data_IF_891459407244
#
_entry.id   IF_891459407244
#
_cell.length_a   1.000
_cell.length_b   1.000
_cell.length_c   1.000
_cell.angle_alpha   90.00
_cell.angle_beta   90.00
_cell.angle_gamma   90.00
#
_symmetry.space_group_name_H-M   'P 1'
#
loop_
_entity.id
_entity.type
_entity.pdbx_description
1 polymer ?
#
# COMPACT_ATOMS: atom_id res chain seq x y z
N UNK A 1 30.67 3.39 0.49
CA UNK A 1 30.21 4.12 -0.83
C UNK A 1 29.02 5.22 -0.87
N UNK A 2 29.09 5.98 -1.51
CA UNK A 2 27.99 7.23 -2.03
C UNK A 2 26.84 6.25 -2.30
N UNK A 3 25.35 6.50 -1.68
CA UNK A 3 24.32 6.14 -2.38
C UNK A 3 23.57 6.50 -3.68
N UNK A 4 23.40 5.82 -4.63
CA UNK A 4 23.00 6.46 -5.90
C UNK A 4 21.92 6.91 -6.05
N UNK A 5 21.29 7.91 -6.74
CA UNK A 5 19.99 7.81 -7.15
C UNK A 5 19.24 6.49 -7.69
N UNK A 6 18.20 6.22 -7.69
CA UNK A 6 17.75 4.60 -8.26
C UNK A 6 17.32 4.73 -9.69
N UNK A 7 17.10 6.87 -10.33
CA UNK A 7 17.58 6.61 -12.13
C UNK A 7 18.73 6.59 -12.17
N UNK A 8 19.91 7.01 -11.04
CA UNK A 8 21.67 6.36 -11.75
C UNK A 8 21.96 4.90 -11.36
N UNK A 9 21.07 4.24 -10.99
CA UNK A 9 21.69 2.83 -10.16
C UNK A 9 20.49 1.77 -11.47
N UNK A 10 19.74 2.38 -11.81
CA UNK A 10 18.72 1.78 -12.67
C UNK A 10 18.34 2.04 -14.01
N UNK A 11 18.88 2.83 -14.63
CA UNK A 11 18.36 3.47 -15.99
C UNK A 11 18.40 2.93 -16.64
N UNK A 12 18.69 1.55 -17.04
CA UNK A 12 18.44 0.31 -18.20
C UNK A 12 16.71 -0.36 -17.66
N UNK A 13 16.97 -0.44 -16.53
CA UNK A 13 16.01 -0.99 -15.66
C UNK A 13 14.46 -0.31 -16.17
N UNK A 14 14.43 1.28 -15.61
CA UNK A 14 13.66 2.35 -16.08
C UNK A 14 13.07 2.25 -17.46
N UNK A 15 14.51 2.04 -18.67
CA UNK A 15 14.01 1.90 -20.02
C UNK A 15 13.05 0.49 -20.21
N UNK A 16 13.35 -0.78 -19.25
CA UNK A 16 12.83 -1.65 -19.67
C UNK A 16 11.06 -1.92 -19.19
N UNK A 17 11.01 -1.22 -17.86
CA UNK A 17 9.55 -1.49 -17.44
C UNK A 17 8.77 -0.34 -18.39
N UNK A 18 9.32 0.76 -19.19
CA UNK A 18 8.64 1.28 -20.14
C UNK A 18 8.12 1.06 -21.30
N UNK A 19 8.98 0.30 -21.86
CA UNK A 19 8.92 -0.36 -23.19
C UNK A 19 7.75 -1.74 -22.65
N UNK A 20 7.67 -2.15 -21.76
CA UNK A 20 7.34 -3.28 -21.44
C UNK A 20 6.16 -3.01 -20.96
N UNK A 21 5.59 -2.16 -20.70
CA UNK A 21 4.20 -1.11 -20.38
C UNK A 21 2.93 -0.73 -21.02
N UNK A 22 1.83 -1.80 -20.61
CA UNK A 22 0.74 -1.53 -21.61
C UNK A 22 -0.50 -0.73 -20.83
N UNK A 23 -0.18 -0.10 -19.92
CA UNK A 23 -1.23 0.57 -18.84
C UNK A 23 -1.36 1.61 -19.63
N UNK A 24 -3.30 1.70 -19.35
CA UNK A 24 -4.10 2.85 -19.60
C UNK A 24 -3.27 3.98 -18.77
N UNK A 25 -3.66 5.20 -19.77
CA UNK A 25 -2.83 6.25 -18.88
C UNK A 25 -3.71 7.27 -18.39
N UNK A 26 -5.49 6.55 -18.78
CA UNK A 26 -6.34 7.89 -18.29
C UNK A 26 -7.16 6.46 -17.39
N UNK A 27 -8.10 6.63 -15.90
CA UNK A 27 -8.21 5.74 -15.17
C UNK A 27 -9.93 6.43 -15.32
N UNK A 28 -10.98 5.40 -15.80
CA UNK A 28 -12.15 5.52 -15.71
C UNK A 28 -13.07 4.58 -14.88
N UNK A 29 -14.20 5.13 -14.77
CA UNK A 29 -15.24 3.35 -14.31
C UNK A 29 -14.95 2.11 -14.70
N UNK A 30 -14.16 1.76 -15.95
CA UNK A 30 -14.35 0.79 -16.58
C UNK A 30 -13.00 0.07 -16.39
N UNK A 31 -11.74 0.92 -15.85
CA UNK A 31 -10.78 -0.15 -15.64
C UNK A 31 -9.92 0.31 -14.38
N UNK A 32 -10.82 0.51 -13.36
CA UNK A 32 -9.99 0.74 -12.03
C UNK A 32 -9.18 -0.62 -11.57
N UNK A 33 -9.76 -1.66 -12.26
CA UNK A 33 -8.59 -2.83 -11.71
C UNK A 33 -7.95 -3.31 -12.52
N UNK A 34 -6.79 -3.43 -12.33
CA UNK A 34 -5.48 -3.93 -13.34
C UNK A 34 -4.62 -4.59 -12.75
N UNK A 35 -4.57 -5.64 -13.79
CA UNK A 35 -3.82 -7.11 -13.55
C UNK A 35 -2.33 -6.39 -13.66
N UNK A 36 -1.37 -6.85 -12.86
CA UNK A 36 0.14 -6.92 -12.86
C UNK A 36 0.47 -7.40 -14.19
N UNK A 37 1.49 -6.91 -14.66
CA UNK A 37 2.24 -6.69 -15.83
C UNK A 37 3.15 -8.24 -15.69
N UNK A 38 3.38 -9.07 -15.97
CA UNK A 38 4.09 -10.14 -15.64
C UNK A 38 5.64 -10.00 -15.65
N UNK A 39 6.11 -9.03 -16.85
CA UNK A 39 7.76 -8.80 -17.37
C UNK A 39 8.00 -7.48 -16.63
N UNK A 40 7.24 -6.48 -16.21
CA UNK A 40 7.40 -6.04 -15.07
C UNK A 40 7.47 -6.33 -13.78
N UNK A 41 6.90 -7.26 -13.28
CA UNK A 41 6.63 -8.09 -12.00
C UNK A 41 8.38 -8.72 -11.79
N UNK A 42 8.61 -9.16 -12.61
CA UNK A 42 10.11 -10.02 -13.04
C UNK A 42 11.26 -8.51 -12.85
N UNK A 43 11.25 -7.74 -13.44
CA UNK A 43 12.13 -6.30 -13.49
C UNK A 43 12.65 -5.69 -11.79
N UNK A 44 11.12 -5.84 -11.56
CA UNK A 44 10.96 -5.10 -9.64
C UNK A 44 11.45 -6.59 -8.82
N UNK A 45 11.29 -8.28 -8.76
CA UNK A 45 11.69 -8.73 -8.23
C UNK A 45 13.33 -8.89 -7.90
N UNK A 46 13.85 -8.30 -9.68
CA UNK A 46 15.48 -8.30 -9.46
C UNK A 46 15.72 -6.87 -8.73
N UNK A 47 15.28 -5.81 -8.59
CA UNK A 47 15.68 -4.98 -8.04
C UNK A 47 14.84 -5.02 -6.33
N UNK A 48 14.54 -5.76 -6.11
CA UNK A 48 14.46 -6.02 -4.53
C UNK A 48 15.68 -7.02 -4.57
N UNK A 49 15.44 -7.71 -4.69
CA UNK A 49 16.70 -9.09 -4.52
C UNK A 49 18.19 -8.58 -4.93
N UNK A 50 18.53 -7.89 -5.95
CA UNK A 50 19.48 -6.94 -5.43
C UNK A 50 20.00 -6.10 -4.51
N UNK A 51 19.18 -5.71 -4.19
CA UNK A 51 19.36 -4.93 -2.56
C UNK A 51 18.84 -5.31 -1.51
N UNK A 52 18.04 -6.51 -1.28
CA UNK A 52 18.10 -7.20 -0.11
C UNK A 52 19.01 -7.78 0.52
N UNK A 53 19.49 -7.36 1.78
CA UNK A 53 20.41 -8.28 2.36
C UNK A 53 19.44 -9.31 3.31
N UNK A 54 20.40 -10.40 3.09
CA UNK A 54 20.19 -11.99 3.63
C UNK A 54 19.60 -12.11 4.61
N UNK A 55 20.20 -11.49 6.14
CA UNK A 55 19.34 -11.15 7.26
C UNK A 55 17.64 -10.97 7.21
N UNK A 56 17.29 -10.03 5.83
CA UNK A 56 15.83 -10.06 5.94
C UNK A 56 15.04 -11.11 5.98
N UNK A 57 13.59 -10.93 6.93
CA UNK A 57 12.59 -11.47 7.30
C UNK A 57 11.33 -11.12 7.36
N UNK A 58 10.24 -12.18 7.50
CA UNK A 58 9.11 -12.02 8.05
C UNK A 58 9.61 -12.40 9.32
N UNK A 59 8.49 -11.15 10.29
CA UNK A 59 8.44 -11.65 11.74
C UNK A 59 7.01 -11.81 11.95
N UNK A 60 6.83 -12.77 12.87
CA UNK A 60 5.02 -13.35 13.23
C UNK A 60 4.64 -14.18 11.80
N UNK A 61 5.50 -15.30 11.33
CA UNK A 61 4.93 -15.57 10.13
C UNK A 61 3.70 -16.38 10.44
N UNK A 62 3.31 -16.95 11.63
CA UNK A 62 2.28 -17.96 12.25
C UNK A 62 0.86 -16.70 12.10
N UNK A 63 1.10 -15.37 12.14
CA UNK A 63 -0.10 -15.00 11.94
C UNK A 63 -0.16 -14.64 10.82
N UNK A 64 0.87 -14.71 9.62
CA UNK A 64 0.70 -14.40 8.42
C UNK A 64 -0.28 -15.70 7.59
N UNK A 65 -0.08 -16.89 8.40
CA UNK A 65 -0.48 -17.71 8.17
C UNK A 65 -2.25 -18.16 8.90
N UNK A 66 -2.25 -17.68 9.75
CA UNK A 66 -3.79 -17.59 10.24
C UNK A 66 -4.42 -16.68 9.99
N UNK A 67 -3.56 -15.69 9.28
CA UNK A 67 -4.70 -14.91 8.02
C UNK A 67 -5.22 -15.40 7.13
N UNK A 68 -4.13 -16.10 6.26
CA UNK A 68 -4.10 -16.66 4.87
C UNK A 68 -5.41 -18.14 5.20
N UNK A 69 -5.17 -18.42 5.97
CA UNK A 69 -5.92 -19.84 6.02
C UNK A 69 -7.36 -19.46 6.03
N UNK A 70 -7.89 -18.30 7.00
CA UNK A 70 -9.17 -17.45 7.63
C UNK A 70 -9.75 -17.33 6.23
N UNK A 71 -8.92 -16.53 5.03
CA UNK A 71 -9.28 -16.12 3.72
C UNK A 71 -9.24 -17.21 3.03
N UNK A 72 -8.57 -18.27 2.50
CA UNK A 72 -9.04 -19.82 2.55
C UNK A 72 -10.08 -20.33 2.76
N UNK A 73 -10.93 -19.90 4.41
CA UNK A 73 -11.48 -20.07 4.27
C UNK A 73 -13.19 -19.71 4.12
N UNK A 74 -13.15 -18.54 3.24
CA UNK A 74 -14.37 -17.79 2.79
C UNK A 74 -14.50 -16.36 3.42
N UNK A 75 -13.69 -16.07 4.35
CA UNK A 75 -13.66 -14.30 4.76
C UNK A 75 -12.54 -13.43 4.05
N UNK A 76 -13.22 -12.40 3.67
CA UNK A 76 -12.38 -11.44 3.06
C UNK A 76 -11.57 -10.79 4.08
N UNK A 77 -10.14 -10.68 3.44
CA UNK A 77 -8.87 -10.34 4.13
C UNK A 77 -8.32 -9.22 3.57
N UNK A 78 -7.86 -8.14 4.86
CA UNK A 78 -7.31 -6.97 4.56
C UNK A 78 -6.00 -6.51 4.71
N UNK A 79 -5.05 -5.92 4.29
CA UNK A 79 -3.97 -5.70 4.97
C UNK A 79 -3.34 -4.27 5.23
N UNK A 80 -3.19 -3.82 6.54
CA UNK A 80 -3.14 -2.70 6.51
C UNK A 80 -1.68 -2.33 6.84
N UNK A 81 -1.06 -1.74 5.57
CA UNK A 81 0.97 -1.99 6.34
C UNK A 81 1.62 -0.55 6.09
N UNK A 82 2.21 0.23 6.40
CA UNK A 82 2.91 1.18 6.54
C UNK A 82 3.53 1.34 6.11
N UNK A 83 3.99 3.01 5.04
CA UNK A 83 4.17 3.54 4.05
C UNK A 83 5.45 4.05 3.93
N UNK A 84 7.01 3.88 3.99
CA UNK A 84 8.05 4.62 4.15
C UNK A 84 8.20 4.35 2.36
N UNK A 85 8.62 4.39 1.77
CA UNK A 85 9.23 3.88 0.41
C UNK A 85 8.30 3.22 -0.98
N UNK A 86 8.46 3.48 -2.23
CA UNK A 86 8.02 3.46 -2.90
C UNK A 86 8.38 1.79 -3.90
N UNK A 87 9.28 0.95 -2.92
CA UNK A 87 9.83 -0.96 -2.72
C UNK A 87 9.08 -1.18 -1.20
N UNK A 88 8.30 -0.72 -0.67
CA UNK A 88 7.34 -1.78 0.33
C UNK A 88 6.94 -3.08 -0.55
N UNK A 89 5.67 -2.40 -1.21
CA UNK A 89 4.56 -3.11 -2.23
C UNK A 89 5.95 -4.29 -2.61
N UNK A 90 6.84 -3.66 -3.42
CA UNK A 90 7.38 -4.90 -4.08
C UNK A 90 8.36 -5.90 -3.11
N UNK A 91 9.00 -5.27 -1.97
CA UNK A 91 9.56 -5.82 -1.13
C UNK A 91 8.79 -7.04 -0.31
N UNK A 92 7.65 -6.24 0.25
CA UNK A 92 6.65 -7.25 0.83
C UNK A 92 6.70 -8.97 -0.09
N UNK A 93 5.88 -8.31 -1.01
CA UNK A 93 5.41 -9.37 -1.70
C UNK A 93 6.66 -10.60 -3.00
N UNK A 94 7.64 -9.73 -2.53
CA UNK A 94 8.79 -10.74 -3.37
C UNK A 94 8.98 -11.46 -1.95
N UNK A 95 9.30 -10.94 -0.82
CA UNK A 95 9.62 -12.18 0.81
C UNK A 95 8.56 -12.61 1.14
N UNK A 96 7.11 -12.44 0.63
CA UNK A 96 6.29 -13.62 0.58
C UNK A 96 6.34 -14.68 -0.05
N UNK A 97 6.80 -14.48 -1.33
CA UNK A 97 6.82 -15.38 -2.32
C UNK A 97 8.27 -16.42 -2.34
N UNK A 98 9.21 -15.62 -2.06
CA UNK A 98 10.92 -16.40 -1.66
C UNK A 98 10.81 -16.91 -0.16
N UNK A 99 9.15 -17.00 0.71
CA UNK A 99 9.96 -17.19 1.94
C UNK A 99 10.21 -18.61 2.15
N UNK A 100 9.99 -19.54 1.01
CA UNK A 100 10.15 -21.25 1.13
C UNK A 100 8.73 -21.85 1.67
N UNK A 101 7.53 -21.19 1.91
CA UNK A 101 6.15 -21.54 2.18
C UNK A 101 5.06 -21.31 1.28
N UNK A 102 4.42 -22.47 0.64
CA UNK A 102 3.71 -22.08 -0.36
C UNK A 102 2.19 -21.16 -0.70
N UNK A 103 1.70 -21.09 1.42
CA UNK A 103 0.26 -20.44 1.46
C UNK A 103 0.64 -19.18 1.18
N UNK A 104 2.50 -18.41 2.05
CA UNK A 104 2.83 -17.10 1.74
C UNK A 104 2.90 -16.71 0.20
N UNK A 105 3.41 -17.65 -0.30
CA UNK A 105 3.45 -17.44 -1.76
C UNK A 105 2.23 -17.43 -2.92
N UNK A 106 1.06 -17.76 -2.34
CA UNK A 106 -0.26 -17.73 -2.63
C UNK A 106 -0.87 -16.66 -2.47
N UNK A 107 -0.14 -16.18 -1.02
CA UNK A 107 -0.91 -14.97 -0.34
C UNK A 107 -0.43 -13.52 -1.20
N UNK A 108 0.88 -13.52 -1.58
CA UNK A 108 1.65 -12.75 -2.30
C UNK A 108 0.70 -12.48 -3.77
N UNK A 109 0.52 -13.87 -4.36
CA UNK A 109 -0.13 -14.02 -5.80
C UNK A 109 -1.53 -12.94 -5.53
N UNK A 110 -2.55 -13.48 -4.48
CA UNK A 110 -3.77 -13.04 -4.34
C UNK A 110 -3.89 -11.25 -3.73
N UNK A 111 -2.52 -11.07 -3.37
CA UNK A 111 -2.78 -9.46 -3.30
C UNK A 111 -2.92 -8.46 -4.27
N UNK A 112 -3.88 -7.95 -3.86
CA UNK A 112 -4.31 -6.29 -4.63
C UNK A 112 -3.82 -4.97 -4.05
N UNK A 113 -3.27 -4.31 -4.26
CA UNK A 113 -3.07 -3.23 -4.03
C UNK A 113 -4.02 -1.97 -3.97
N UNK A 114 -4.49 -1.13 -3.15
CA UNK A 114 -4.88 0.22 -3.66
C UNK A 114 -4.00 1.51 -3.77
N UNK A 115 -4.12 1.78 -4.99
CA UNK A 115 -3.81 2.73 -5.73
C UNK A 115 -4.19 4.20 -6.21
N UNK A 116 -3.95 5.40 -5.56
CA UNK A 116 -4.19 6.68 -6.67
C UNK A 116 -4.22 6.66 -7.73
N UNK A 117 -4.93 7.24 -8.38
CA UNK A 117 -5.15 7.11 -10.29
C UNK A 117 -3.90 8.04 -11.03
N UNK A 118 -3.52 9.01 -9.62
CA UNK A 118 -2.28 9.66 -10.37
C UNK A 118 -0.84 8.73 -10.52
N UNK A 119 -0.87 7.68 -9.89
CA UNK A 119 -0.03 6.62 -10.10
C UNK A 119 0.08 6.58 -11.76
N UNK A 120 -1.31 6.49 -12.31
CA UNK A 120 -1.44 6.21 -14.14
C UNK A 120 -0.89 7.76 -15.01
N UNK A 121 -1.81 8.99 -14.47
CA UNK A 121 -2.07 9.68 -15.27
C UNK A 121 -0.61 10.98 -14.98
N UNK A 122 0.00 10.79 -13.82
CA UNK A 122 1.49 11.38 -13.61
C UNK A 122 2.41 12.03 -14.30
N UNK A 123 2.96 10.24 -14.16
CA UNK A 123 4.28 9.85 -15.27
C UNK A 123 4.58 8.67 -15.85
N UNK A 124 4.53 8.58 -17.11
CA UNK A 124 4.83 7.42 -17.56
C UNK A 124 5.61 5.91 -16.80
N UNK A 125 6.52 6.62 -16.02
CA UNK A 125 7.59 6.40 -15.57
C UNK A 125 7.26 5.52 -14.19
N UNK A 126 6.25 6.50 -13.64
CA UNK A 126 5.65 5.66 -12.52
C UNK A 126 4.74 4.66 -12.63
N UNK A 127 3.78 4.80 -13.81
CA UNK A 127 2.98 4.15 -14.38
C UNK A 127 2.94 2.88 -14.90
N UNK A 128 4.73 2.80 -15.00
CA UNK A 128 5.31 1.25 -15.91
C UNK A 128 5.52 0.71 -14.15
N UNK A 129 5.47 1.60 -13.23
CA UNK A 129 6.54 1.07 -12.20
C UNK A 129 5.34 0.34 -11.07
N UNK A 130 4.01 0.82 -11.25
CA UNK A 130 2.66 0.55 -10.61
C UNK A 130 1.91 -0.51 -11.82
N UNK A 131 2.50 -0.87 -12.39
CA UNK A 131 1.69 -1.90 -13.40
C UNK A 131 2.68 -3.19 -13.54
N UNK A 132 3.81 -3.13 -12.49
CA UNK A 132 4.29 -4.44 -12.05
C UNK A 132 3.24 -5.08 -10.73
N UNK A 133 2.16 -4.60 -10.40
CA UNK A 133 1.36 -5.12 -9.28
C UNK A 133 -0.05 -5.13 -9.56
N UNK A 134 -0.98 -6.42 -9.48
CA UNK A 134 -2.17 -6.24 -9.50
C UNK A 134 -3.25 -5.35 -8.57
N UNK A 135 -4.08 -4.29 -8.70
CA UNK A 135 -4.15 -2.82 -7.69
C UNK A 135 -5.49 -2.83 -8.46
N UNK A 136 -6.51 -2.08 -7.32
CA UNK A 136 -7.33 -1.55 -7.81
C UNK A 136 -7.62 0.26 -7.40
N UNK A 137 -7.31 1.15 -8.75
CA UNK A 137 -7.49 2.20 -8.66
C UNK A 137 -8.27 3.18 -8.22
N UNK A 138 -8.29 4.12 -7.18
CA UNK A 138 -9.00 4.79 -6.41
C UNK A 138 -8.82 6.67 -6.89
N UNK A 139 -9.72 7.08 -7.04
CA UNK A 139 -10.09 8.69 -6.78
C UNK A 139 -9.91 8.96 -5.27
N UNK A 140 -8.35 9.72 -4.92
CA UNK A 140 -8.00 9.95 -3.53
C UNK A 140 -8.95 11.02 -2.92
N UNK A 141 -9.10 10.92 -1.91
CA UNK A 141 -10.49 12.10 -0.93
C UNK A 141 -9.20 14.00 -1.11
N UNK A 142 -7.57 13.44 -0.85
CA UNK A 142 -6.68 14.32 -0.95
C UNK A 142 -6.77 15.78 -2.65
N UNK A 143 -6.77 14.38 -3.50
CA UNK A 143 -6.42 14.57 -4.82
C UNK A 143 -8.10 15.36 -5.23
N UNK A 144 -9.04 15.23 -4.90
CA UNK A 144 -10.70 15.72 -5.02
C UNK A 144 -10.36 17.40 -4.72
N UNK A 145 -10.11 17.27 -3.31
CA UNK A 145 -10.22 18.06 -2.29
C UNK A 145 -8.96 20.10 -3.16
N UNK A 146 -7.68 19.08 -3.62
CA UNK A 146 -6.62 20.20 -4.02
C UNK A 146 -7.25 20.22 -6.16
N UNK A 147 -8.21 19.58 -6.20
CA UNK A 147 -8.64 19.80 -7.74
C UNK A 147 -9.43 20.69 -7.87
N UNK A 148 -10.45 20.25 -6.99
CA UNK A 148 -11.61 21.58 -6.31
C UNK A 148 -11.23 22.85 -6.05
N UNK A 149 -10.17 22.82 -5.44
CA UNK A 149 -9.52 24.06 -5.01
C UNK A 149 -8.78 25.58 -6.75
N UNK A 150 -8.76 24.07 -7.35
CA UNK A 150 -7.61 24.71 -8.81
C UNK A 150 -9.23 24.79 -10.07
N UNK A 151 -10.33 24.08 -9.60
CA UNK A 151 -11.41 24.66 -10.79
C UNK A 151 -11.34 25.93 -10.94
N UNK A 152 -11.56 26.45 -11.80
CA UNK A 152 -12.11 27.20 -12.49
C UNK A 152 -13.05 27.87 -12.12
N UNK A 153 -14.30 27.17 -12.76
CA UNK A 153 -15.74 27.25 -12.19
C UNK A 153 -16.45 26.22 -11.75
N UNK A 154 -17.75 26.68 -10.96
CA UNK A 154 -18.53 25.39 -10.10
C UNK A 154 -18.61 24.22 -11.13
N UNK A 155 -18.94 24.68 -12.23
CA UNK A 155 -19.34 23.68 -13.32
C UNK A 155 -17.68 22.30 -13.32
N UNK A 156 -16.82 22.70 -13.12
CA UNK A 156 -15.53 22.11 -13.46
C UNK A 156 -15.39 21.57 -12.20
N UNK A 157 -15.52 21.96 -10.62
CA UNK A 157 -15.83 21.18 -9.74
C UNK A 157 -16.38 19.97 -9.80
N UNK A 158 -17.56 20.38 -9.90
CA UNK A 158 -18.98 19.34 -10.19
C UNK A 158 -18.37 18.25 -11.26
N UNK A 159 -18.35 18.96 -12.35
CA UNK A 159 -18.03 17.43 -13.06
C UNK A 159 -16.96 16.71 -12.70
N UNK A 160 -15.69 17.10 -12.14
CA UNK A 160 -14.43 16.32 -11.03
C UNK A 160 -15.06 15.09 -9.80
N UNK A 161 -15.86 16.09 -9.07
CA UNK A 161 -16.78 15.22 -8.12
C UNK A 161 -17.37 14.04 -8.83
N UNK A 162 -18.16 14.49 -9.79
CA UNK A 162 -19.07 12.93 -10.20
C UNK A 162 -17.88 12.03 -10.64
N UNK A 163 -16.83 12.53 -11.92
CA UNK A 163 -15.71 11.76 -12.22
C UNK A 163 -15.17 10.80 -10.52
N UNK A 164 -14.88 11.23 -9.89
CA UNK A 164 -14.30 11.00 -8.43
C UNK A 164 -15.61 10.01 -7.93
N UNK A 165 -16.65 10.21 -8.42
CA UNK A 165 -17.95 9.24 -7.59
C UNK A 165 -17.86 7.90 -8.45
N UNK A 166 -17.33 8.28 -9.80
CA UNK A 166 -18.10 7.40 -10.64
C UNK A 166 -16.53 6.09 -10.35
N UNK A 167 -15.46 6.68 -10.21
CA UNK A 167 -14.30 5.88 -10.16
C UNK A 167 -14.55 5.14 -8.69
N UNK A 168 -14.82 5.71 -8.41
CA UNK A 168 -14.71 5.00 -6.57
C UNK A 168 -15.98 4.13 -6.43
N UNK A 169 -17.00 4.13 -6.94
CA UNK A 169 -18.46 2.91 -7.07
C UNK A 169 -17.78 2.22 -7.64
N UNK A 170 -16.73 2.34 -8.74
CA UNK A 170 -16.47 1.16 -9.53
C UNK A 170 -14.90 0.16 -9.12
N UNK A 171 -14.44 0.71 -8.11
CA UNK A 171 -13.39 0.27 -7.05
C UNK A 171 -13.98 -0.33 -6.04
N UNK A 172 -15.12 0.34 -5.32
CA UNK A 172 -15.71 -0.20 -4.35
C UNK A 172 -16.59 -1.69 -5.04
N UNK A 173 -17.04 -2.08 -6.10
CA UNK A 173 -17.35 -2.95 -6.76
C UNK A 173 -16.31 -4.02 -7.07
N UNK A 174 -14.82 -3.52 -7.24
CA UNK A 174 -13.85 -4.12 -7.99
C UNK A 174 -13.21 -5.02 -6.76
N UNK A 175 -13.31 -4.19 -5.81
CA UNK A 175 -12.92 -4.93 -4.30
C UNK A 175 -13.93 -5.95 -3.69
N UNK A 176 -14.95 -5.65 -4.48
CA UNK A 176 -16.03 -6.71 -3.60
C UNK A 176 -15.91 -8.41 -4.73
N UNK A 177 -15.62 -7.94 -5.87
CA UNK A 177 -15.53 -9.06 -6.72
C UNK A 177 -14.11 -9.31 -6.73
N UNK A 178 -12.86 -8.83 -6.37
CA UNK A 178 -11.91 -9.50 -5.56
C UNK A 178 -11.77 -10.08 -4.35
N UNK A 179 -12.92 -9.90 -3.35
CA UNK A 179 -13.55 -10.59 -1.86
C UNK A 179 -14.00 -12.23 -2.43
N UNK A 180 -14.86 -12.30 -3.58
CA UNK A 180 -15.55 -13.47 -4.02
C UNK A 180 -13.97 -14.18 -4.43
N UNK A 181 -13.55 -13.57 -5.19
CA UNK A 181 -11.75 -14.22 -6.08
C UNK A 181 -11.36 -14.85 -4.80
N UNK A 182 -11.16 -14.49 -3.32
CA UNK A 182 -10.13 -15.00 -2.67
C UNK A 182 -9.02 -14.30 -2.72
N UNK A 183 -9.28 -12.93 -2.98
CA UNK A 183 -8.25 -11.78 -3.27
C UNK A 183 -8.39 -11.48 -1.96
N UNK A 184 -7.11 -10.72 -1.78
CA UNK A 184 -6.66 -9.96 -0.59
C UNK A 184 -6.29 -8.64 -0.68
N UNK A 185 -7.58 -7.44 -0.37
CA UNK A 185 -6.61 -6.09 -0.68
C UNK A 185 -5.68 -5.85 -0.03
N UNK A 186 -4.42 -5.07 0.24
CA UNK A 186 -3.66 -4.21 0.67
C UNK A 186 -4.13 -2.37 0.61
N UNK A 187 -4.08 -2.36 1.79
CA UNK A 187 -4.02 -0.48 1.72
C UNK A 187 -2.51 0.41 2.87
N UNK A 188 -2.40 0.70 2.17
CA UNK A 188 -1.44 2.01 3.13
C UNK A 188 -2.28 3.17 3.99
N UNK A 189 -2.66 2.77 5.23
CA UNK A 189 -3.63 3.22 5.57
C UNK A 189 -2.92 5.46 6.24
N UNK A 190 -1.73 5.22 5.89
CA UNK A 190 -1.19 6.87 5.70
C UNK A 190 -1.90 7.54 4.72
N UNK A 191 -1.79 6.60 3.46
CA UNK A 191 -2.43 6.96 1.96
C UNK A 191 -1.39 7.89 1.57
N UNK A 192 0.14 7.73 2.22
CA UNK A 192 1.53 8.44 1.39
C UNK A 192 2.38 7.87 2.15
N UNK A 193 3.92 8.53 1.57
CA UNK A 193 4.89 7.68 1.89
C UNK A 193 5.15 8.58 3.20
N UNK A 194 5.94 7.87 4.72
CA UNK A 194 6.30 8.61 6.07
C UNK A 194 7.55 9.45 5.16
N UNK A 195 7.34 10.58 5.56
CA UNK A 195 8.65 11.90 5.49
C UNK A 195 9.62 11.80 6.76
N UNK A 196 10.77 11.55 6.82
CA UNK A 196 11.59 12.28 7.98
C UNK A 196 11.14 13.66 8.29
N UNK A 197 10.84 14.28 9.68
CA UNK A 197 10.87 15.48 10.10
C UNK A 197 9.20 16.35 9.74
N UNK A 198 8.33 15.38 9.21
CA UNK A 198 6.75 15.79 8.52
C UNK A 198 6.02 14.71 8.90
N UNK A 199 5.93 14.62 10.28
CA UNK A 199 4.63 13.67 11.09
C UNK A 199 3.29 13.41 10.68
N UNK A 200 3.38 14.69 10.36
CA UNK A 200 1.69 14.75 9.22
C UNK A 200 1.41 13.58 8.47
N UNK A 201 2.45 13.06 7.29
CA UNK A 201 2.56 11.95 6.42
C UNK A 201 2.60 10.15 7.12
N UNK A 202 2.54 10.66 8.81
CA UNK A 202 2.78 9.73 8.95
C UNK A 202 0.90 8.85 9.64
N UNK A 203 0.22 10.01 9.71
CA UNK A 203 -1.38 9.91 9.80
C UNK A 203 -2.29 8.96 8.79
N UNK A 204 -2.84 8.39 10.08
CA UNK A 204 -3.75 7.60 8.81
C UNK A 204 -5.03 8.40 8.23
N UNK A 205 -5.23 7.54 6.83
CA UNK A 205 -6.24 8.41 7.02
C UNK A 205 -8.13 7.68 7.21
N UNK A 206 -8.89 9.02 7.48
CA UNK A 206 -10.22 8.68 7.95
C UNK A 206 -10.67 7.51 7.52
N UNK A 207 -10.96 7.74 6.24
CA UNK A 207 -11.63 6.84 5.18
C UNK A 207 -11.23 5.29 5.17
N UNK A 208 -9.94 5.19 5.81
CA UNK A 208 -9.25 3.60 6.12
C UNK A 208 -10.79 3.21 7.03
N UNK A 209 -11.74 3.74 8.20
CA UNK A 209 -12.56 3.09 8.71
C UNK A 209 -13.90 2.77 7.88
N UNK A 210 -13.78 2.95 6.69
CA UNK A 210 -14.58 2.32 5.73
C UNK A 210 -14.05 0.98 5.12
N UNK A 211 -12.89 0.54 5.54
CA UNK A 211 -12.40 -0.76 5.10
C UNK A 211 -12.48 -1.83 6.26
N UNK A 212 -12.04 -1.30 7.63
CA UNK A 212 -12.61 -2.16 8.64
C UNK A 212 -14.28 -2.38 8.67
N UNK A 213 -15.09 -1.30 7.67
CA UNK A 213 -16.37 -2.09 7.83
C UNK A 213 -16.99 -3.23 6.95
N UNK A 214 -15.97 -2.88 5.83
CA UNK A 214 -15.84 -3.86 4.59
C UNK A 214 -15.68 -4.91 4.51
N UNK A 215 -14.40 -5.65 5.90
CA UNK A 215 -14.14 -6.71 5.44
C UNK A 215 -13.95 -7.42 6.38
N UNK A 216 -13.89 -8.78 6.64
CA UNK A 216 -14.09 -9.10 7.98
C UNK A 216 -13.20 -9.49 8.93
N UNK A 217 -11.73 -9.73 8.03
CA UNK A 217 -10.38 -9.90 9.01
C UNK A 217 -9.56 -8.95 8.67
N UNK A 218 -8.59 -8.45 9.25
CA UNK A 218 -7.55 -7.73 8.79
C UNK A 218 -6.05 -8.00 9.71
N UNK A 219 -4.86 -7.56 8.67
CA UNK A 219 -3.39 -7.68 9.61
C UNK A 219 -2.53 -6.76 9.75
N UNK A 220 -2.21 -6.14 10.80
CA UNK A 220 -1.23 -4.66 10.38
C UNK A 220 0.08 -5.07 9.83
N UNK A 221 0.82 -4.57 8.98
CA UNK A 221 2.16 -5.29 9.06
C UNK A 221 2.64 -3.74 9.06
N UNK A 222 4.20 -4.29 10.32
CA UNK A 222 4.88 -2.95 10.54
C UNK A 222 6.32 -3.06 9.25
N UNK A 223 6.71 -1.86 8.60
CA UNK A 223 8.24 -1.94 8.31
C UNK A 223 9.27 -1.60 8.79
N UNK A 224 10.64 -2.48 9.08
CA UNK A 224 11.88 -2.10 9.60
C UNK A 224 12.91 -2.22 8.42
N UNK A 225 13.62 -0.98 8.14
CA UNK A 225 14.44 -0.80 7.65
C UNK A 225 14.14 -0.63 5.63
N UNK A 226 14.56 0.08 4.98
CA UNK A 226 14.45 0.30 3.74
C UNK A 226 15.72 0.65 2.83
N UNK A 227 15.17 -0.08 1.24
CA UNK A 227 16.29 -0.31 0.44
C UNK A 227 15.79 1.02 -0.46
N UNK A 228 15.43 1.83 -0.01
CA UNK A 228 14.75 3.03 -1.52
C UNK A 228 14.41 4.42 0.05
N UNK A 229 15.62 4.99 0.06
CA UNK A 229 15.04 6.30 1.12
C UNK A 229 15.17 7.98 0.54
N UNK A 230 13.86 8.25 0.92
CA UNK A 230 13.44 9.23 0.31
C UNK A 230 14.26 10.54 0.35
N UNK A 231 14.55 11.62 -0.47
CA UNK A 231 15.44 12.66 -0.61
C UNK A 231 14.23 13.87 -0.13
N UNK A 232 15.06 14.39 1.21
CA UNK A 232 14.19 15.73 1.63
C UNK A 232 14.31 16.48 0.54
N UNK A 233 13.03 17.18 0.16
CA UNK A 233 12.61 18.50 -0.60
C UNK A 233 12.64 17.79 -1.96
N UNK A 234 12.98 16.75 -2.11
CA UNK A 234 12.80 16.29 -4.10
C UNK A 234 11.39 15.29 -3.54
N UNK A 235 10.57 15.93 -4.65
CA UNK A 235 9.14 14.83 -5.28
C UNK A 235 9.06 14.18 -6.33
N UNK A 236 10.47 13.74 -6.91
CA UNK A 236 10.27 13.14 -8.31
C UNK A 236 10.94 11.82 -7.13
N UNK A 237 10.48 10.32 -7.86
CA UNK A 237 10.12 9.34 -7.12
C UNK A 237 11.61 8.53 -7.38
N UNK A 238 12.15 8.84 -8.85
CA UNK A 238 13.33 9.05 -9.16
C UNK A 238 14.78 9.37 -8.73
N UNK A 239 14.62 10.58 -7.62
CA UNK A 239 15.33 11.09 -6.78
C UNK A 239 15.82 10.16 -5.54
N UNK A 240 14.90 9.49 -5.55
CA UNK A 240 15.43 8.34 -4.17
C UNK A 240 16.68 7.84 -4.63
N UNK A 241 17.38 7.69 -2.97
CA UNK A 241 18.60 6.85 -2.56
C UNK A 241 18.67 5.44 -2.78
N UNK A 242 19.51 4.52 -3.69
CA UNK A 242 18.85 3.16 -3.63
C UNK A 242 20.03 2.29 -2.88
N UNK A 243 20.36 1.57 -2.46
CA UNK A 243 20.66 0.74 -1.44
C UNK A 243 20.56 -0.88 -0.68
N UNK A 244 21.51 -1.49 -0.22
CA UNK A 244 20.75 -2.88 0.13
C UNK A 244 20.81 -2.20 1.72
N UNK A 245 19.82 -2.86 2.39
CA UNK A 245 19.27 -2.78 3.78
C UNK A 245 18.47 -4.42 4.32
N UNK A 246 18.62 -4.49 5.44
CA UNK A 246 17.83 -5.65 5.66
C UNK A 246 16.60 -4.96 6.33
N UNK A 247 15.85 -6.00 5.64
CA UNK A 247 14.33 -5.53 5.61
C UNK A 247 13.59 -6.79 6.69
N UNK A 248 12.46 -6.41 7.66
CA UNK A 248 11.82 -6.97 8.55
C UNK A 248 10.07 -6.10 8.63
N UNK A 249 9.36 -7.77 7.73
CA UNK A 249 7.60 -7.20 7.87
C UNK A 249 7.32 -7.85 9.32
N UNK A 250 6.72 -7.11 9.96
CA UNK A 250 6.35 -8.07 11.55
C UNK A 250 4.39 -8.00 10.95
N UNK A 251 3.66 -8.78 11.41
CA UNK A 251 2.62 -8.94 11.09
C UNK A 251 2.25 -8.98 12.82
N UNK A 252 0.60 -8.46 13.02
CA UNK A 252 -0.08 -8.03 14.06
C UNK A 252 -0.68 -9.74 14.05
N UNK A 253 -1.53 -9.68 15.11
CA UNK A 253 -2.57 -11.43 15.40
C UNK A 253 -3.44 -10.42 13.90
N UNK A 254 -4.19 -11.86 14.08
CA UNK A 254 -5.80 -11.35 12.83
C UNK A 254 -6.57 -10.75 13.47
N UNK A 255 -6.99 -9.31 13.23
CA UNK A 255 -7.81 -8.62 13.88
C UNK A 255 -9.21 -8.79 13.15
N UNK A 256 -10.09 -8.99 13.70
CA UNK A 256 -11.72 -9.62 13.65
C UNK A 256 -12.43 -8.05 13.08
N UNK A 257 -12.52 -7.44 12.20
CA UNK A 257 -12.57 -6.18 12.17
C UNK A 257 -14.17 -5.11 12.64
N UNK A 258 -15.04 -6.18 12.50
CA UNK A 258 -16.28 -5.65 13.26
C UNK A 258 -16.46 -5.45 14.88
N UNK A 259 -15.50 -6.68 15.33
CA UNK A 259 -15.53 -6.73 16.62
C UNK A 259 -14.53 -5.76 17.40
N UNK A 260 -13.11 -5.68 16.24
CA UNK A 260 -11.77 -4.81 16.81
C UNK A 260 -12.45 -3.00 17.21
N UNK A 261 -13.45 -2.68 15.59
CA UNK A 261 -14.08 -1.76 15.79
C UNK A 261 -15.14 -1.04 16.66
N UNK A 262 -16.18 -2.40 17.12
CA UNK A 262 -17.20 -2.37 18.16
C UNK A 262 -16.91 -2.14 19.24
N UNK A 263 -15.76 -2.84 20.10
CA UNK A 263 -15.21 -2.63 20.91
C UNK A 263 -14.30 -1.29 21.68
N UNK A 264 -13.28 -1.54 20.53
CA UNK A 264 -12.79 0.42 21.01
C UNK A 264 -13.70 1.29 20.66
N UNK A 265 -14.52 1.78 19.64
CA UNK A 265 -15.59 2.64 19.26
C UNK A 265 -16.13 2.62 21.08
N UNK A 266 -16.78 1.63 21.80
CA UNK A 266 -17.22 1.89 22.94
C UNK A 266 -16.17 2.08 24.51
N UNK A 267 -15.14 1.96 23.74
CA UNK A 267 -14.38 2.57 25.02
C UNK A 267 -14.55 4.13 24.69
N UNK A 268 -14.83 4.90 23.51
CA UNK A 268 -15.14 6.47 23.31
C UNK A 268 -15.61 7.05 23.97
N UNK A 269 -15.71 8.29 24.27
CA UNK A 269 -16.58 9.43 25.10
C UNK A 269 -18.06 9.32 24.18
N UNK A 270 -19.02 9.84 24.43
CA UNK A 270 -20.47 9.94 23.51
C UNK A 270 -20.20 11.22 22.78
N UNK A 271 -19.44 11.98 23.24
CA UNK A 271 -19.44 13.48 22.57
C UNK A 271 -18.38 13.57 21.72
N UNK A 272 -17.42 12.26 21.32
CA UNK A 272 -16.09 11.75 20.30
C UNK A 272 -16.22 12.63 19.26
N UNK A 273 -15.73 13.63 19.01
CA UNK A 273 -16.31 14.73 17.55
C UNK A 273 -15.60 14.09 16.26
N UNK A 274 -15.14 12.92 16.46
CA UNK A 274 -14.40 11.97 14.99
C UNK A 274 -13.83 10.53 15.66
N UNK A 275 -15.03 10.21 15.94
CA UNK A 275 -15.05 8.58 16.22
C UNK A 275 -14.42 8.05 14.94
N UNK A 276 -14.18 7.75 14.00
CA UNK A 276 -13.58 7.20 12.92
C UNK A 276 -12.48 7.87 13.00
N UNK A 277 -11.91 9.29 13.21
CA UNK A 277 -10.57 9.19 13.49
C UNK A 277 -9.77 8.51 13.99
N UNK A 278 -10.72 8.33 15.19
CA UNK A 278 -9.88 7.70 16.44
C UNK A 278 -9.86 5.98 16.32
N UNK A 279 -10.90 5.76 15.49
CA UNK A 279 -10.38 4.34 15.03
C UNK A 279 -9.04 4.44 14.34
N UNK A 280 -8.82 4.56 13.23
CA UNK A 280 -7.65 4.68 12.25
C UNK A 280 -6.23 5.26 13.41
N UNK A 281 -6.69 6.16 14.14
CA UNK A 281 -5.56 6.59 14.99
C UNK A 281 -4.79 5.01 16.00
N UNK A 282 -5.87 4.37 15.82
CA UNK A 282 -5.79 3.36 17.16
C UNK A 282 -4.83 1.84 15.92
N UNK A 283 -5.27 1.92 14.91
CA UNK A 283 -4.87 1.38 13.93
C UNK A 283 -3.09 1.83 13.77
N UNK A 284 -2.84 2.76 13.62
CA UNK A 284 -1.63 3.80 13.43
C UNK A 284 -1.35 3.23 14.51
N UNK A 285 -1.17 2.99 15.77
CA UNK A 285 -0.79 3.11 17.07
C UNK A 285 -0.13 1.45 17.15
N UNK A 286 -1.01 0.50 16.23
CA UNK A 286 -0.52 -0.87 16.54
C UNK A 286 0.76 -0.87 15.24
N UNK A 287 0.91 -0.20 14.34
CA UNK A 287 1.69 -0.38 13.31
C UNK A 287 3.05 0.35 14.11
N UNK A 288 2.83 1.78 14.58
CA UNK A 288 3.62 2.20 15.48
C UNK A 288 4.35 1.14 16.62
N UNK A 289 3.94 0.64 17.71
CA UNK A 289 4.18 -0.30 18.86
C UNK A 289 5.30 -1.04 17.84
N UNK A 290 4.64 -2.14 16.57
CA UNK A 290 5.40 -3.05 16.20
C UNK A 290 6.70 -2.57 15.65
N UNK A 291 6.38 -1.30 15.07
CA UNK A 291 7.84 -0.85 14.43
C UNK A 291 8.77 -0.71 15.47
N UNK A 292 8.23 0.23 16.69
CA UNK A 292 9.13 0.40 17.32
C UNK A 292 9.98 -0.55 18.23
N UNK A 293 9.20 -1.30 18.39
CA UNK A 293 10.10 -3.10 19.17
C UNK A 293 10.92 -4.15 18.04
N UNK A 294 10.95 -3.61 17.04
CA UNK A 294 11.86 -4.68 15.94
C UNK A 294 12.69 -3.46 15.60
N UNK A 295 13.19 -2.24 15.82
CA UNK A 295 13.78 -1.16 15.31
C UNK A 295 14.60 -1.50 16.25
N UNK A 296 14.30 -1.46 17.79
CA UNK A 296 15.57 -1.57 18.61
C UNK A 296 16.59 -3.01 18.67
N UNK A 297 16.24 -3.87 17.95
CA UNK A 297 17.01 -5.30 17.71
C UNK A 297 17.09 -5.52 16.41
N UNK A 298 16.58 -4.52 15.35
CA UNK A 298 17.14 -5.16 13.84
C UNK A 298 18.74 -4.68 13.35
N UNK A 299 19.07 -3.55 14.41
CA UNK A 299 20.57 -3.45 13.74
C UNK A 299 21.37 -4.00 15.13
N UNK A 300 20.94 -4.94 16.05
CA UNK A 300 21.73 -5.03 17.09
C UNK A 300 22.16 -6.85 16.31
#
# INVERSE_FOLDING_TARGET
MEKKTIREAYADFFKALSLNSVAAAKIDSSNVYQLANPKNRKLMDKLVEDNLLPESHLENVENFLDFYNQVKSGKSGLILMEHYSNTDLPAFLYMLEHSGNSDLADLSKRTVAIAGMKLNEDNPIVRAFAESFTRVVIYPTRSLTKNEEKAQSEEEAKEEMLKARKINLAAMRAMDDCKKRGEVILVFPSGTRYRSGHPETKRGLREIDSYLRLFDIAICVSINGSILEIQDGKEDMLSDLIGPDKLVFTSSSVIECKKFRSEYLATLPENEPDPKQKMIDKIMDILEVQHENVEKTRLA
#
